data_IF_003703087209
#
_entry.id   IF_003703087209
#
_cell.length_a   1.000
_cell.length_b   1.000
_cell.length_c   1.000
_cell.angle_alpha   90.00
_cell.angle_beta   90.00
_cell.angle_gamma   90.00
#
_symmetry.space_group_name_H-M   'P 1'
#
loop_
_entity.id
_entity.type
_entity.pdbx_description
1 polymer ?
2 polymer ?
3 non-polymer ?
4 water ?
#
# COMPACT_ATOMS: atom_id res chain seq x y z
N UNK A 6 19.61 10.59 1.13
CA UNK A 6 19.30 9.25 0.63
C UNK A 6 18.99 8.25 1.74
N UNK A 7 19.70 8.31 2.86
CA UNK A 7 19.39 7.43 3.99
C UNK A 7 18.14 7.94 4.70
N UNK A 8 17.14 7.09 4.86
CA UNK A 8 15.90 7.52 5.53
C UNK A 8 16.17 7.55 7.07
N UNK A 9 15.98 8.70 7.71
CA UNK A 9 16.34 8.79 9.12
C UNK A 9 15.29 8.07 9.96
N UNK A 10 15.74 7.57 11.10
CA UNK A 10 14.96 6.69 11.97
C UNK A 10 13.55 7.18 12.28
N UNK A 11 13.40 8.43 12.76
CA UNK A 11 12.05 8.92 13.13
C UNK A 11 11.13 9.04 11.91
N UNK A 12 11.69 9.27 10.72
CA UNK A 12 10.86 9.31 9.50
C UNK A 12 10.33 7.92 9.16
N UNK A 13 11.21 6.91 9.16
CA UNK A 13 10.78 5.52 8.97
C UNK A 13 9.73 5.15 10.00
N UNK A 14 10.02 5.44 11.26
CA UNK A 14 9.15 5.08 12.37
C UNK A 14 7.73 5.69 12.22
N UNK A 15 7.64 6.97 11.88
CA UNK A 15 6.35 7.60 11.72
C UNK A 15 5.64 7.13 10.47
N UNK A 16 6.36 6.84 9.39
CA UNK A 16 5.68 6.44 8.14
C UNK A 16 5.20 5.01 8.20
N UNK A 17 5.84 4.17 9.01
CA UNK A 17 5.42 2.78 9.02
C UNK A 17 4.38 2.45 10.07
N UNK A 18 4.14 3.37 11.01
CA UNK A 18 3.26 3.07 12.14
C UNK A 18 1.80 2.93 11.71
N UNK A 19 1.11 1.95 12.28
CA UNK A 19 -0.33 1.71 12.10
C UNK A 19 -1.18 2.88 11.60
N UNK A 20 -1.66 2.83 10.36
CA UNK A 20 -2.52 3.89 9.86
C UNK A 20 -3.24 3.46 8.57
N UNK A 21 -4.26 4.22 8.16
CA UNK A 21 -4.91 3.81 6.89
C UNK A 21 -3.99 4.02 5.68
N UNK A 22 -3.78 2.98 4.88
CA UNK A 22 -2.97 3.13 3.69
C UNK A 22 -3.67 2.49 2.49
N UNK A 23 -3.50 3.08 1.31
CA UNK A 23 -4.10 2.50 0.11
C UNK A 23 -3.55 1.10 -0.13
N UNK A 24 -4.48 0.16 -0.21
CA UNK A 24 -4.20 -1.27 -0.25
C UNK A 24 -4.99 -1.88 -1.42
N UNK A 25 -4.35 -2.74 -2.21
CA UNK A 25 -5.05 -3.34 -3.35
C UNK A 25 -5.67 -4.64 -2.88
N UNK A 26 -6.99 -4.68 -2.89
CA UNK A 26 -7.72 -5.74 -2.21
C UNK A 26 -8.47 -6.59 -3.24
N UNK A 27 -8.35 -7.91 -3.13
CA UNK A 27 -9.01 -8.83 -4.02
C UNK A 27 -10.53 -8.82 -3.80
N UNK A 28 -11.29 -8.62 -4.87
CA UNK A 28 -12.74 -8.54 -4.77
C UNK A 28 -13.32 -9.85 -4.25
N UNK A 29 -12.75 -10.99 -4.67
CA UNK A 29 -13.30 -12.27 -4.24
C UNK A 29 -13.07 -12.51 -2.74
N UNK A 30 -12.04 -11.90 -2.19
CA UNK A 30 -11.85 -11.92 -0.75
C UNK A 30 -13.00 -11.18 -0.08
N UNK A 31 -13.31 -10.01 -0.59
CA UNK A 31 -14.37 -9.17 -0.01
C UNK A 31 -15.76 -9.75 -0.29
N UNK A 32 -15.89 -10.51 -1.37
CA UNK A 32 -17.17 -11.08 -1.73
C UNK A 32 -17.03 -12.57 -2.02
N UNK A 33 -16.79 -13.37 -0.98
CA UNK A 33 -16.52 -14.79 -1.18
C UNK A 33 -17.73 -15.60 -1.70
N UNK A 34 -18.95 -15.08 -1.55
CA UNK A 34 -20.12 -15.80 -2.06
C UNK A 34 -20.34 -15.61 -3.57
N UNK A 35 -19.55 -14.74 -4.18
CA UNK A 35 -19.63 -14.47 -5.60
C UNK A 35 -18.86 -15.51 -6.42
N UNK A 36 -19.25 -16.78 -6.30
CA UNK A 36 -18.42 -17.86 -6.83
C UNK A 36 -18.62 -18.11 -8.32
N UNK A 37 -19.78 -17.72 -8.86
CA UNK A 37 -20.04 -18.00 -10.26
C UNK A 37 -19.63 -16.87 -11.21
N UNK A 38 -18.99 -15.84 -10.67
CA UNK A 38 -18.56 -14.71 -11.47
C UNK A 38 -17.10 -14.39 -11.22
N UNK A 39 -16.44 -13.81 -12.21
CA UNK A 39 -15.18 -13.13 -11.97
C UNK A 39 -15.38 -11.65 -12.24
N UNK A 40 -14.41 -10.84 -11.82
CA UNK A 40 -14.55 -9.39 -11.87
C UNK A 40 -13.35 -8.76 -12.55
N UNK A 41 -13.59 -7.68 -13.29
CA UNK A 41 -12.50 -6.85 -13.81
C UNK A 41 -12.76 -5.43 -13.34
N UNK A 42 -11.75 -4.79 -12.71
CA UNK A 42 -10.51 -5.44 -12.31
C UNK A 42 -10.82 -6.43 -11.19
N UNK A 43 -9.92 -7.37 -10.94
CA UNK A 43 -10.18 -8.38 -9.92
C UNK A 43 -9.82 -7.86 -8.53
N UNK A 44 -9.09 -6.74 -8.47
CA UNK A 44 -8.78 -6.12 -7.16
C UNK A 44 -9.14 -4.64 -7.22
N UNK A 45 -9.29 -4.01 -6.06
CA UNK A 45 -9.66 -2.59 -5.99
C UNK A 45 -8.77 -1.85 -5.01
N UNK A 46 -8.56 -0.56 -5.25
CA UNK A 46 -7.75 0.22 -4.30
C UNK A 46 -8.60 0.74 -3.13
N UNK A 47 -8.27 0.32 -1.90
CA UNK A 47 -9.05 0.71 -0.72
C UNK A 47 -8.12 1.19 0.40
N UNK A 48 -8.54 2.23 1.10
CA UNK A 48 -7.86 2.67 2.32
C UNK A 48 -8.11 1.61 3.37
N UNK A 49 -7.03 1.01 3.87
CA UNK A 49 -7.12 -0.05 4.88
C UNK A 49 -6.03 0.11 5.93
N UNK A 50 -6.34 -0.24 7.18
CA UNK A 50 -5.30 -0.19 8.23
C UNK A 50 -4.13 -1.07 7.82
N UNK A 51 -2.91 -0.54 7.99
CA UNK A 51 -1.70 -1.27 7.69
C UNK A 51 -0.56 -0.71 8.55
N UNK A 52 0.56 -1.42 8.58
CA UNK A 52 1.73 -0.95 9.30
C UNK A 52 1.86 -1.63 10.65
N UNK A 53 2.81 -1.17 11.44
CA UNK A 53 3.15 -1.87 12.67
C UNK A 53 2.88 -1.08 13.94
N UNK A 54 2.93 -1.80 15.06
CA UNK A 54 2.60 -1.24 16.36
C UNK A 54 3.86 -1.33 17.20
N UNK A 55 3.87 -0.68 18.36
CA UNK A 55 5.11 -0.63 19.14
C UNK A 55 5.52 -1.98 19.74
N UNK A 56 4.57 -2.89 19.80
CA UNK A 56 4.72 -4.14 20.51
C UNK A 56 4.10 -5.25 19.66
N UNK A 57 4.79 -6.38 19.52
CA UNK A 57 4.29 -7.43 18.66
C UNK A 57 3.02 -8.06 19.23
N UNK A 58 2.68 -7.76 20.48
CA UNK A 58 1.42 -8.21 21.04
C UNK A 58 0.23 -7.39 20.58
N UNK A 59 0.50 -6.30 19.87
CA UNK A 59 -0.54 -5.40 19.40
C UNK A 59 -0.82 -5.59 17.93
N UNK A 60 -2.02 -5.19 17.53
CA UNK A 60 -2.57 -5.45 16.22
C UNK A 60 -3.12 -4.14 15.64
N UNK A 61 -2.81 -3.83 14.39
CA UNK A 61 -3.34 -2.60 13.78
C UNK A 61 -4.75 -2.85 13.21
N UNK A 62 -5.77 -2.20 13.75
CA UNK A 62 -7.16 -2.47 13.37
C UNK A 62 -8.02 -1.20 13.23
N UNK A 63 -9.14 -1.29 12.50
CA UNK A 63 -9.94 -0.08 12.28
C UNK A 63 -10.76 0.32 13.50
N UNK A 64 -10.99 1.62 13.66
CA UNK A 64 -11.87 2.17 14.70
C UNK A 64 -12.93 3.05 14.08
N UNK A 65 -12.77 3.32 12.80
CA UNK A 65 -13.77 4.06 12.05
C UNK A 65 -13.72 3.52 10.63
N UNK A 66 -14.91 3.27 10.06
CA UNK A 66 -15.04 2.67 8.74
C UNK A 66 -16.04 3.46 7.92
N UNK A 67 -15.97 3.29 6.61
CA UNK A 67 -16.92 3.90 5.69
C UNK A 67 -16.93 3.08 4.40
N UNK A 68 -17.86 3.39 3.51
CA UNK A 68 -18.03 2.66 2.28
C UNK A 68 -17.69 3.53 1.11
N UNK A 69 -17.28 2.88 0.01
CA UNK A 69 -17.09 3.57 -1.24
C UNK A 69 -17.68 2.70 -2.39
N UNK A 70 -18.18 3.36 -3.41
CA UNK A 70 -18.87 2.67 -4.51
C UNK A 70 -18.03 2.78 -5.75
N UNK A 71 -17.79 1.64 -6.40
CA UNK A 71 -16.97 1.60 -7.61
C UNK A 71 -17.68 0.83 -8.72
N UNK A 72 -17.46 1.25 -9.96
CA UNK A 72 -17.95 0.52 -11.13
C UNK A 72 -17.03 -0.65 -11.42
N UNK A 73 -17.60 -1.86 -11.35
CA UNK A 73 -16.82 -3.09 -11.57
C UNK A 73 -17.48 -3.91 -12.67
N UNK A 74 -16.68 -4.47 -13.56
CA UNK A 74 -17.21 -5.34 -14.59
C UNK A 74 -17.46 -6.73 -14.01
N UNK A 75 -18.72 -7.14 -13.94
CA UNK A 75 -19.06 -8.48 -13.50
C UNK A 75 -19.11 -9.41 -14.73
N UNK A 76 -18.38 -10.51 -14.68
CA UNK A 76 -18.25 -11.41 -15.84
C UNK A 76 -18.73 -12.81 -15.50
N UNK A 77 -19.62 -13.33 -16.33
CA UNK A 77 -19.95 -14.75 -16.29
C UNK A 77 -19.12 -15.39 -17.40
N UNK A 78 -18.08 -16.13 -17.03
CA UNK A 78 -17.06 -16.58 -18.01
C UNK A 78 -17.71 -17.21 -19.22
N UNK A 79 -17.27 -16.76 -20.40
CA UNK A 79 -17.73 -17.25 -21.70
C UNK A 79 -19.23 -17.06 -21.94
N UNK A 80 -19.91 -16.30 -21.09
CA UNK A 80 -21.34 -16.12 -21.30
C UNK A 80 -21.75 -14.64 -21.43
N UNK A 81 -21.22 -13.77 -20.58
CA UNK A 81 -21.52 -12.36 -20.72
C UNK A 81 -20.87 -11.52 -19.65
N UNK A 82 -21.07 -10.20 -19.71
CA UNK A 82 -20.42 -9.33 -18.73
C UNK A 82 -21.17 -8.02 -18.65
N UNK A 83 -21.19 -7.45 -17.46
CA UNK A 83 -21.94 -6.21 -17.26
C UNK A 83 -21.21 -5.32 -16.27
N UNK A 84 -21.19 -4.03 -16.55
CA UNK A 84 -20.52 -3.11 -15.64
C UNK A 84 -21.54 -2.63 -14.62
N UNK A 85 -21.32 -2.95 -13.35
CA UNK A 85 -22.26 -2.55 -12.32
C UNK A 85 -21.53 -1.91 -11.15
N UNK A 86 -22.29 -1.34 -10.23
CA UNK A 86 -21.73 -0.72 -9.03
C UNK A 86 -21.55 -1.73 -7.91
N UNK A 87 -20.40 -1.67 -7.24
CA UNK A 87 -20.18 -2.46 -6.03
C UNK A 87 -19.67 -1.57 -4.90
N UNK A 88 -20.05 -1.92 -3.68
CA UNK A 88 -19.65 -1.16 -2.50
C UNK A 88 -18.50 -1.89 -1.81
N UNK A 89 -17.51 -1.15 -1.32
CA UNK A 89 -16.40 -1.73 -0.57
C UNK A 89 -16.17 -0.96 0.73
N UNK A 90 -15.77 -1.70 1.76
CA UNK A 90 -15.45 -1.10 3.04
C UNK A 90 -14.05 -0.46 3.05
N UNK A 91 -13.96 0.77 3.55
CA UNK A 91 -12.67 1.42 3.79
C UNK A 91 -12.48 1.70 5.27
N UNK A 92 -11.23 1.97 5.66
CA UNK A 92 -10.86 2.29 7.04
C UNK A 92 -10.45 3.75 7.11
N UNK A 93 -11.09 4.51 7.98
CA UNK A 93 -10.83 5.92 8.11
C UNK A 93 -9.86 6.24 9.25
N UNK A 94 -9.82 5.36 10.26
CA UNK A 94 -8.95 5.54 11.43
C UNK A 94 -8.54 4.17 11.93
N UNK A 95 -7.32 4.07 12.44
CA UNK A 95 -6.83 2.81 12.97
C UNK A 95 -6.18 3.07 14.31
N UNK A 96 -6.14 2.04 15.14
CA UNK A 96 -5.26 2.09 16.30
C UNK A 96 -4.74 0.70 16.63
N UNK A 97 -3.70 0.65 17.46
CA UNK A 97 -3.11 -0.62 17.87
C UNK A 97 -3.81 -1.19 19.10
N UNK A 98 -4.33 -2.40 18.97
CA UNK A 98 -5.11 -3.02 20.03
C UNK A 98 -4.56 -4.41 20.30
N UNK A 99 -4.65 -4.85 21.57
CA UNK A 99 -4.26 -6.20 21.98
C UNK A 99 -4.96 -7.27 21.13
N UNK A 100 -4.28 -8.37 20.83
CA UNK A 100 -4.91 -9.41 20.03
C UNK A 100 -5.08 -10.71 20.80
N UNK B 6 -19.52 10.65 -6.54
CA UNK B 6 -18.67 9.89 -5.61
C UNK B 6 -18.46 8.43 -6.04
N UNK B 7 -19.18 7.97 -7.07
CA UNK B 7 -18.91 6.64 -7.66
C UNK B 7 -17.59 6.63 -8.45
N UNK B 8 -16.67 5.71 -8.12
CA UNK B 8 -15.41 5.61 -8.87
C UNK B 8 -15.68 4.95 -10.25
N UNK B 9 -15.32 5.64 -11.32
CA UNK B 9 -15.61 5.14 -12.68
C UNK B 9 -14.74 3.93 -13.01
N UNK B 10 -15.30 3.04 -13.82
CA UNK B 10 -14.65 1.79 -14.19
C UNK B 10 -13.18 1.94 -14.61
N UNK B 11 -12.88 2.83 -15.55
CA UNK B 11 -11.51 2.92 -16.07
C UNK B 11 -10.55 3.51 -15.03
N UNK B 12 -11.08 4.23 -14.05
CA UNK B 12 -10.25 4.76 -12.98
C UNK B 12 -9.90 3.67 -11.95
N UNK B 13 -10.89 2.86 -11.56
CA UNK B 13 -10.61 1.70 -10.73
C UNK B 13 -9.58 0.81 -11.44
N UNK B 14 -9.82 0.57 -12.74
CA UNK B 14 -8.99 -0.35 -13.53
C UNK B 14 -7.54 0.09 -13.60
N UNK B 15 -7.31 1.37 -13.91
CA UNK B 15 -5.96 1.86 -14.02
C UNK B 15 -5.29 1.95 -12.63
N UNK B 16 -6.06 2.27 -11.59
CA UNK B 16 -5.45 2.41 -10.26
C UNK B 16 -5.10 1.07 -9.63
N UNK B 17 -5.80 0.01 -10.00
CA UNK B 17 -5.56 -1.27 -9.34
C UNK B 17 -4.61 -2.19 -10.10
N UNK B 18 -4.34 -1.88 -11.37
CA UNK B 18 -3.53 -2.78 -12.19
C UNK B 18 -2.07 -2.81 -11.67
N UNK B 19 -1.49 -4.01 -11.66
CA UNK B 19 -0.10 -4.29 -11.39
C UNK B 19 0.85 -3.10 -11.56
N UNK B 20 1.42 -2.64 -10.44
CA UNK B 20 2.37 -1.52 -10.46
C UNK B 20 3.04 -1.36 -9.08
N UNK B 21 4.12 -0.57 -9.00
CA UNK B 21 4.74 -0.40 -7.66
C UNK B 21 3.86 0.43 -6.72
N UNK B 22 3.56 -0.10 -5.55
CA UNK B 22 2.79 0.71 -4.59
C UNK B 22 3.42 0.67 -3.18
N UNK B 23 3.33 1.77 -2.45
CA UNK B 23 3.90 1.78 -1.10
C UNK B 23 3.19 0.72 -0.27
N UNK B 24 4.02 -0.14 0.30
CA UNK B 24 3.63 -1.35 1.01
C UNK B 24 4.41 -1.36 2.34
N UNK B 25 3.73 -1.69 3.43
CA UNK B 25 4.39 -1.71 4.73
C UNK B 25 4.87 -3.12 4.97
N UNK B 26 6.18 -3.29 4.97
CA UNK B 26 6.77 -4.62 4.87
C UNK B 26 7.47 -4.97 6.19
N UNK B 27 7.16 -6.14 6.72
CA UNK B 27 7.81 -6.64 7.95
C UNK B 27 9.30 -6.88 7.72
N UNK B 28 10.14 -6.29 8.57
CA UNK B 28 11.60 -6.38 8.38
C UNK B 28 12.07 -7.82 8.48
N UNK B 29 11.50 -8.55 9.43
CA UNK B 29 11.88 -9.93 9.67
C UNK B 29 11.57 -10.79 8.41
N UNK B 30 10.54 -10.42 7.66
CA UNK B 30 10.28 -11.07 6.37
C UNK B 30 11.43 -10.85 5.41
N UNK B 31 11.91 -9.61 5.33
CA UNK B 31 13.02 -9.29 4.44
C UNK B 31 14.35 -9.89 4.90
N UNK B 32 14.48 -10.10 6.20
CA UNK B 32 15.69 -10.68 6.75
C UNK B 32 15.34 -11.93 7.56
N UNK B 33 14.91 -12.99 6.87
CA UNK B 33 14.33 -14.13 7.59
C UNK B 33 15.33 -14.96 8.37
N UNK B 34 16.64 -14.80 8.17
CA UNK B 34 17.61 -15.61 8.92
C UNK B 34 17.98 -14.95 10.22
N UNK B 35 17.45 -13.74 10.44
CA UNK B 35 17.79 -13.00 11.64
C UNK B 35 17.40 -13.75 12.91
N UNK B 36 18.35 -14.00 13.80
CA UNK B 36 17.97 -14.67 15.03
C UNK B 36 18.50 -13.93 16.26
N UNK B 37 19.15 -12.81 16.03
CA UNK B 37 19.83 -12.08 17.11
C UNK B 37 19.06 -10.81 17.51
N UNK B 38 18.65 -10.03 16.51
CA UNK B 38 18.04 -8.73 16.75
C UNK B 38 16.53 -8.73 16.59
N UNK B 39 15.82 -7.90 17.35
CA UNK B 39 14.49 -7.47 16.91
C UNK B 39 14.56 -5.99 16.49
N UNK B 40 13.54 -5.53 15.77
CA UNK B 40 13.63 -4.24 15.08
C UNK B 40 12.52 -3.28 15.48
N UNK B 41 12.88 -2.00 15.57
CA UNK B 41 11.88 -0.93 15.68
C UNK B 41 12.24 0.07 14.62
N UNK B 42 11.26 0.51 13.82
CA UNK B 42 9.91 -0.08 13.73
C UNK B 42 10.05 -1.51 13.24
N UNK B 43 9.05 -2.34 13.43
CA UNK B 43 9.17 -3.72 12.99
C UNK B 43 8.88 -3.87 11.48
N UNK B 44 8.30 -2.83 10.88
CA UNK B 44 8.00 -2.84 9.43
C UNK B 44 8.51 -1.52 8.82
N UNK B 45 8.70 -1.53 7.50
CA UNK B 45 9.19 -0.35 6.79
C UNK B 45 8.32 -0.11 5.55
N UNK B 46 8.22 1.15 5.11
CA UNK B 46 7.48 1.50 3.89
C UNK B 46 8.34 1.32 2.65
N UNK B 47 7.90 0.45 1.74
CA UNK B 47 8.70 0.12 0.55
C UNK B 47 7.80 0.15 -0.68
N UNK B 48 8.33 0.65 -1.79
CA UNK B 48 7.62 0.48 -3.07
C UNK B 48 7.74 -0.98 -3.49
N UNK B 49 6.60 -1.65 -3.60
CA UNK B 49 6.56 -3.06 -3.98
C UNK B 49 5.42 -3.29 -4.99
N UNK B 50 5.66 -4.22 -5.93
CA UNK B 50 4.64 -4.59 -6.92
C UNK B 50 3.39 -5.03 -6.19
N UNK B 51 2.26 -4.55 -6.66
CA UNK B 51 1.00 -4.94 -6.10
C UNK B 51 -0.10 -4.73 -7.13
N UNK B 52 -1.24 -5.35 -6.87
CA UNK B 52 -2.38 -5.18 -7.75
C UNK B 52 -2.60 -6.39 -8.63
N UNK B 53 -3.48 -6.23 -9.60
CA UNK B 53 -3.99 -7.38 -10.34
C UNK B 53 -3.66 -7.31 -11.82
N UNK B 54 -3.76 -8.46 -12.47
CA UNK B 54 -3.45 -8.60 -13.88
C UNK B 54 -4.72 -8.91 -14.69
N UNK B 55 -4.66 -8.71 -16.00
CA UNK B 55 -5.81 -9.06 -16.85
C UNK B 55 -6.17 -10.54 -16.77
N UNK B 56 -5.15 -11.37 -16.71
CA UNK B 56 -5.32 -12.81 -16.64
C UNK B 56 -5.16 -13.21 -15.16
N UNK B 57 -6.19 -13.81 -14.57
CA UNK B 57 -6.14 -14.21 -13.16
C UNK B 57 -5.09 -15.30 -12.90
N UNK B 58 -4.63 -15.96 -13.95
CA UNK B 58 -3.56 -16.95 -13.83
C UNK B 58 -2.17 -16.33 -13.75
N UNK B 59 -2.10 -15.01 -13.89
CA UNK B 59 -0.84 -14.29 -13.80
C UNK B 59 -0.68 -13.56 -12.46
N UNK B 60 0.56 -13.27 -12.13
CA UNK B 60 0.87 -12.52 -10.91
C UNK B 60 1.75 -11.31 -11.20
N UNK B 61 1.62 -10.31 -10.35
CA UNK B 61 2.33 -9.06 -10.51
C UNK B 61 3.72 -9.20 -9.88
N UNK B 62 4.77 -9.13 -10.69
CA UNK B 62 6.11 -9.32 -10.17
C UNK B 62 7.05 -8.24 -10.71
N UNK B 63 8.15 -7.97 -9.97
CA UNK B 63 9.05 -6.92 -10.42
C UNK B 63 9.89 -7.26 -11.63
N UNK B 64 10.13 -6.26 -12.46
CA UNK B 64 11.10 -6.37 -13.55
C UNK B 64 12.31 -5.46 -13.33
N UNK B 65 12.19 -4.50 -12.42
CA UNK B 65 13.31 -3.59 -12.12
C UNK B 65 13.25 -3.27 -10.65
N UNK B 66 14.40 -3.34 -9.99
CA UNK B 66 14.49 -3.19 -8.54
C UNK B 66 15.63 -2.26 -8.19
N UNK B 67 15.57 -1.66 -7.01
CA UNK B 67 16.67 -0.82 -6.55
C UNK B 67 16.69 -0.87 -5.02
N UNK B 68 17.76 -0.38 -4.40
CA UNK B 68 17.91 -0.40 -2.93
C UNK B 68 17.48 0.90 -2.29
N UNK B 69 17.08 0.83 -1.03
CA UNK B 69 16.96 2.02 -0.20
C UNK B 69 17.52 1.66 1.17
N UNK B 70 18.20 2.62 1.79
CA UNK B 70 18.84 2.41 3.08
C UNK B 70 18.07 3.20 4.13
N UNK B 71 17.71 2.54 5.23
CA UNK B 71 16.96 3.19 6.30
C UNK B 71 17.65 3.00 7.65
N UNK B 72 17.56 4.00 8.53
CA UNK B 72 18.02 3.85 9.91
C UNK B 72 16.98 3.06 10.68
N UNK B 73 17.40 1.95 11.26
CA UNK B 73 16.51 1.06 11.97
C UNK B 73 17.09 0.89 13.37
N UNK B 74 16.23 0.79 14.38
CA UNK B 74 16.73 0.52 15.72
C UNK B 74 16.86 -0.99 15.88
N UNK B 75 18.10 -1.44 16.03
CA UNK B 75 18.38 -2.87 16.17
C UNK B 75 18.55 -3.24 17.65
N UNK B 76 17.68 -4.11 18.13
CA UNK B 76 17.57 -4.37 19.55
C UNK B 76 18.01 -5.76 19.93
N UNK B 77 18.95 -5.86 20.85
CA UNK B 77 19.32 -7.15 21.43
C UNK B 77 18.72 -7.20 22.81
N UNK B 78 17.63 -7.97 22.98
CA UNK B 78 16.93 -8.03 24.27
C UNK B 78 17.89 -8.27 25.43
N UNK B 79 17.73 -7.50 26.50
CA UNK B 79 18.57 -7.61 27.69
C UNK B 79 20.05 -7.30 27.43
N UNK B 80 20.36 -6.63 26.33
CA UNK B 80 21.75 -6.22 26.12
C UNK B 80 21.81 -4.74 25.74
N UNK B 81 21.07 -4.34 24.72
CA UNK B 81 21.10 -2.95 24.32
C UNK B 81 20.46 -2.81 22.97
N UNK B 82 20.63 -1.63 22.37
CA UNK B 82 19.98 -1.31 21.11
C UNK B 82 20.83 -0.24 20.47
N UNK B 83 20.88 -0.24 19.14
CA UNK B 83 21.59 0.83 18.47
C UNK B 83 20.89 1.13 17.17
N UNK B 84 20.98 2.37 16.73
CA UNK B 84 20.46 2.81 15.46
C UNK B 84 21.47 2.42 14.40
N UNK B 85 21.07 1.58 13.43
CA UNK B 85 21.98 1.19 12.35
C UNK B 85 21.28 1.23 10.99
N UNK B 86 22.06 1.29 9.92
CA UNK B 86 21.51 1.31 8.58
C UNK B 86 21.22 -0.09 8.06
N UNK B 87 20.07 -0.23 7.41
CA UNK B 87 19.69 -1.50 6.84
C UNK B 87 19.16 -1.21 5.44
N UNK B 88 19.46 -2.09 4.50
CA UNK B 88 19.00 -1.92 3.13
C UNK B 88 17.79 -2.75 2.83
N UNK B 89 16.93 -2.23 1.98
CA UNK B 89 15.76 -2.94 1.54
C UNK B 89 15.59 -2.78 0.04
N UNK B 90 15.10 -3.83 -0.57
CA UNK B 90 14.77 -3.80 -1.99
C UNK B 90 13.49 -3.05 -2.30
N UNK B 91 13.51 -2.17 -3.29
CA UNK B 91 12.25 -1.62 -3.79
C UNK B 91 12.04 -2.02 -5.24
N UNK B 92 10.78 -2.03 -5.65
CA UNK B 92 10.42 -2.39 -7.03
C UNK B 92 10.13 -1.13 -7.84
N UNK B 93 10.84 -0.94 -8.94
CA UNK B 93 10.67 0.26 -9.75
C UNK B 93 9.68 0.02 -10.92
N UNK B 94 9.55 -1.22 -11.35
CA UNK B 94 8.67 -1.61 -12.47
C UNK B 94 8.17 -3.03 -12.28
N UNK B 95 6.94 -3.28 -12.71
CA UNK B 95 6.29 -4.57 -12.53
C UNK B 95 5.66 -5.05 -13.86
N UNK B 96 5.42 -6.35 -13.98
CA UNK B 96 4.67 -6.88 -15.11
C UNK B 96 3.94 -8.13 -14.64
N UNK B 97 2.95 -8.56 -15.40
CA UNK B 97 2.18 -9.74 -15.06
C UNK B 97 2.84 -10.96 -15.69
N UNK B 98 3.06 -12.01 -14.91
CA UNK B 98 3.79 -13.20 -15.34
C UNK B 98 3.17 -14.47 -14.78
N UNK B 99 3.34 -15.60 -15.49
CA UNK B 99 2.87 -16.92 -15.05
C UNK B 99 3.41 -17.36 -13.69
N UNK B 100 2.52 -17.60 -12.72
CA UNK B 100 2.94 -18.03 -11.38
C UNK B 100 3.37 -19.49 -11.35
N UNK C 1 2.75 10.00 35.27
CA UNK C 1 2.18 8.86 34.57
C UNK C 1 0.66 8.79 34.73
N UNK C 2 -0.03 9.72 34.07
CA UNK C 2 -1.48 9.68 33.93
C UNK C 2 -1.93 10.94 33.20
N UNK C 3 -3.24 11.04 32.93
CA UNK C 3 -3.78 12.12 32.10
C UNK C 3 -4.95 11.64 31.26
N UNK C 4 -4.96 12.05 30.00
CA UNK C 4 -6.02 11.67 29.07
C UNK C 4 -6.44 12.84 28.20
N UNK C 5 -7.59 12.68 27.56
CA UNK C 5 -8.11 13.66 26.61
C UNK C 5 -7.20 13.72 25.37
N UNK C 6 -6.84 14.94 24.94
CA UNK C 6 -5.93 15.12 23.83
C UNK C 6 -4.45 14.92 24.20
N UNK C 7 -4.19 14.75 25.51
CA UNK C 7 -2.85 14.49 26.00
C UNK C 7 -1.96 15.71 25.99
N UNK C 8 -0.65 15.50 25.85
CA UNK C 8 0.32 16.59 25.79
C UNK C 8 1.61 16.16 26.48
N UNK C 9 2.44 17.14 26.81
CA UNK C 9 3.73 16.86 27.45
C UNK C 9 4.80 16.69 26.40
N UNK C 10 5.45 15.53 26.42
CA UNK C 10 6.56 15.29 25.51
C UNK C 10 7.82 15.24 26.37
N UNK C 11 8.96 15.55 25.77
CA UNK C 11 10.22 15.60 26.51
C UNK C 11 11.21 14.64 25.83
N UNK C 12 12.03 13.97 26.63
CA UNK C 12 13.15 13.16 26.14
C UNK C 12 14.47 13.76 26.67
N UNK C 13 15.37 14.14 25.76
CA UNK C 13 16.69 14.61 26.17
C UNK C 13 17.62 13.41 26.09
N UNK C 14 18.33 13.13 27.17
CA UNK C 14 19.27 12.03 27.16
C UNK C 14 20.69 12.58 27.08
N UNK C 15 21.30 12.41 25.92
CA UNK C 15 22.65 12.90 25.65
C UNK C 15 23.65 11.78 25.84
N UNK C 16 24.12 11.59 27.07
CA UNK C 16 24.99 10.47 27.34
C UNK C 16 26.45 10.83 27.40
N UNK C 17 27.30 9.82 27.50
CA UNK C 17 28.73 10.04 27.67
C UNK C 17 29.00 10.65 29.03
N UNK C 18 28.27 10.20 30.04
CA UNK C 18 28.45 10.71 31.40
C UNK C 18 27.20 11.39 31.98
N UNK C 19 26.03 11.13 31.41
CA UNK C 19 24.78 11.72 31.88
C UNK C 19 24.25 12.70 30.85
N UNK C 20 23.98 13.95 31.24
CA UNK C 20 23.17 14.84 30.40
C UNK C 20 21.87 14.98 31.17
N UNK C 21 20.80 14.39 30.64
CA UNK C 21 19.57 14.32 31.40
C UNK C 21 18.32 14.57 30.58
N UNK C 22 17.20 14.70 31.29
CA UNK C 22 15.95 14.95 30.61
C UNK C 22 14.82 14.35 31.44
N UNK C 23 13.76 13.87 30.77
CA UNK C 23 12.54 13.45 31.45
C UNK C 23 11.35 13.86 30.56
N UNK C 24 10.13 13.77 31.08
CA UNK C 24 8.93 14.15 30.33
C UNK C 24 7.85 13.11 30.59
N UNK C 25 6.82 13.12 29.75
CA UNK C 25 5.66 12.28 29.98
C UNK C 25 4.43 12.95 29.35
N UNK C 26 3.24 12.61 29.85
CA UNK C 26 2.00 12.98 29.18
C UNK C 26 1.60 11.87 28.23
N UNK C 27 1.35 12.21 26.98
CA UNK C 27 0.97 11.20 25.98
C UNK C 27 -0.03 11.77 24.96
N UNK C 28 -0.78 10.86 24.34
CA UNK C 28 -1.83 11.23 23.39
C UNK C 28 -1.25 11.59 22.01
N UNK C 29 -0.15 10.95 21.65
CA UNK C 29 0.49 11.19 20.36
C UNK C 29 1.98 10.86 20.43
N UNK C 30 2.66 11.01 19.31
CA UNK C 30 4.09 10.78 19.26
C UNK C 30 4.42 9.31 19.54
N UNK C 31 3.54 8.41 19.08
CA UNK C 31 3.77 6.98 19.23
C UNK C 31 3.66 6.54 20.69
N UNK C 32 2.71 7.13 21.39
CA UNK C 32 2.50 6.84 22.79
C UNK C 32 3.75 7.33 23.56
N UNK C 33 4.19 8.55 23.25
CA UNK C 33 5.37 9.13 23.88
C UNK C 33 6.61 8.26 23.59
N UNK C 34 6.76 7.85 22.34
CA UNK C 34 7.90 7.02 21.93
C UNK C 34 8.02 5.75 22.79
N UNK C 35 6.90 5.06 22.97
CA UNK C 35 6.88 3.83 23.75
C UNK C 35 7.39 4.04 25.18
N UNK C 36 6.90 5.09 25.85
CA UNK C 36 7.38 5.44 27.19
C UNK C 36 8.88 5.73 27.19
N UNK C 37 9.30 6.58 26.27
CA UNK C 37 10.67 7.07 26.25
C UNK C 37 11.66 5.97 25.82
N UNK C 38 11.22 5.05 24.97
CA UNK C 38 12.12 3.99 24.56
C UNK C 38 12.55 3.16 25.77
N UNK C 39 11.57 2.72 26.54
CA UNK C 39 11.81 1.91 27.73
C UNK C 39 12.67 2.70 28.71
N UNK C 40 12.33 3.96 28.91
CA UNK C 40 13.09 4.83 29.79
C UNK C 40 14.55 4.97 29.34
N UNK C 41 14.74 5.31 28.07
CA UNK C 41 16.07 5.49 27.50
C UNK C 41 16.90 4.21 27.60
N UNK C 42 16.28 3.06 27.34
CA UNK C 42 17.03 1.81 27.30
C UNK C 42 17.56 1.41 28.67
N UNK C 43 16.91 1.87 29.73
CA UNK C 43 17.34 1.54 31.07
C UNK C 43 18.49 2.47 31.51
N UNK C 44 18.81 3.46 30.70
CA UNK C 44 19.94 4.34 30.93
C UNK C 44 21.08 4.08 29.98
N UNK C 45 20.79 3.85 28.71
CA UNK C 45 21.86 3.68 27.73
C UNK C 45 21.70 2.33 27.10
N UNK C 46 22.76 1.54 27.05
CA UNK C 46 22.68 0.28 26.33
C UNK C 46 22.94 0.47 24.82
N UNK C 47 23.43 1.64 24.44
CA UNK C 47 23.82 1.88 23.05
C UNK C 47 23.26 3.23 22.59
N UNK C 48 22.30 3.21 21.64
CA UNK C 48 21.79 4.45 21.05
C UNK C 48 22.56 4.71 19.77
N UNK C 49 23.36 5.77 19.73
CA UNK C 49 23.90 6.23 18.44
C UNK C 49 22.87 6.94 17.55
N UNK C 50 21.95 7.67 18.16
CA UNK C 50 20.94 8.32 17.35
C UNK C 50 19.69 8.53 18.19
N UNK C 51 18.58 8.76 17.51
CA UNK C 51 17.31 8.99 18.16
C UNK C 51 16.55 9.90 17.21
N UNK C 52 16.37 11.15 17.61
CA UNK C 52 15.70 12.12 16.77
C UNK C 52 14.48 12.71 17.49
N UNK C 53 13.67 13.46 16.75
CA UNK C 53 12.46 14.03 17.31
C UNK C 53 12.23 15.38 16.67
N UNK C 54 11.89 16.39 17.47
CA UNK C 54 11.53 17.67 16.89
C UNK C 54 10.07 17.96 17.20
N UNK C 55 9.22 17.98 16.19
CA UNK C 55 7.81 18.11 16.50
C UNK C 55 7.51 19.54 16.89
N UNK C 56 8.38 20.47 16.52
CA UNK C 56 8.17 21.86 16.91
C UNK C 56 8.15 22.01 18.45
N UNK C 57 8.94 21.19 19.13
CA UNK C 57 9.08 21.27 20.59
C UNK C 57 8.62 19.98 21.29
N UNK C 58 8.08 19.03 20.53
CA UNK C 58 7.68 17.74 21.09
C UNK C 58 8.78 17.09 21.95
N UNK C 59 10.02 17.24 21.48
CA UNK C 59 11.17 16.74 22.21
C UNK C 59 11.92 15.69 21.40
N UNK C 60 12.10 14.51 21.99
CA UNK C 60 12.98 13.48 21.46
C UNK C 60 14.38 13.70 22.04
N UNK C 61 15.40 13.37 21.26
CA UNK C 61 16.76 13.35 21.76
C UNK C 61 17.41 12.00 21.49
N UNK C 62 17.87 11.34 22.53
CA UNK C 62 18.55 10.07 22.36
C UNK C 62 20.04 10.31 22.68
N UNK C 63 20.90 9.91 21.75
CA UNK C 63 22.34 10.12 21.92
C UNK C 63 23.01 8.78 22.19
N UNK C 64 23.73 8.70 23.31
CA UNK C 64 24.40 7.45 23.69
C UNK C 64 25.56 7.17 22.76
N UNK C 65 25.71 5.90 22.34
CA UNK C 65 26.81 5.52 21.46
C UNK C 65 28.08 5.24 22.26
N UNK C 66 29.22 5.17 21.57
CA UNK C 66 30.51 5.08 22.23
C UNK C 66 31.14 3.70 22.17
N UNK D 1 -2.51 -5.26 -34.34
CA UNK D 1 -1.59 -6.39 -34.23
C UNK D 1 -0.21 -6.10 -34.85
N UNK D 2 0.12 -4.81 -34.98
CA UNK D 2 1.48 -4.34 -35.32
C UNK D 2 2.54 -4.76 -34.29
N UNK D 3 2.90 -3.82 -33.41
CA UNK D 3 3.88 -4.07 -32.35
C UNK D 3 5.19 -3.32 -32.60
N UNK D 4 5.86 -3.64 -33.72
CA UNK D 4 7.20 -3.13 -34.06
C UNK D 4 7.33 -1.59 -33.96
N UNK D 5 7.25 -1.11 -32.72
CA UNK D 5 7.33 0.29 -32.26
C UNK D 5 7.55 0.11 -30.75
N UNK D 6 7.41 1.17 -29.96
CA UNK D 6 7.34 1.04 -28.52
C UNK D 6 5.88 0.82 -28.15
N UNK D 7 5.15 0.26 -29.12
CA UNK D 7 3.71 0.14 -29.06
C UNK D 7 3.05 1.22 -29.88
N UNK D 8 1.95 1.76 -29.35
CA UNK D 8 1.19 2.80 -30.03
C UNK D 8 -0.11 2.21 -30.61
N UNK D 9 -0.87 3.04 -31.31
CA UNK D 9 -2.17 2.61 -31.85
C UNK D 9 -3.26 3.01 -30.88
N UNK D 10 -4.05 2.02 -30.45
CA UNK D 10 -5.20 2.30 -29.61
C UNK D 10 -6.46 2.03 -30.43
N UNK D 11 -7.53 2.74 -30.08
CA UNK D 11 -8.76 2.68 -30.85
C UNK D 11 -9.88 2.22 -29.90
N UNK D 12 -10.78 1.40 -30.43
CA UNK D 12 -11.98 1.02 -29.69
C UNK D 12 -13.21 1.48 -30.46
N UNK D 13 -14.03 2.31 -29.82
CA UNK D 13 -15.33 2.66 -30.36
C UNK D 13 -16.40 1.73 -29.79
N UNK D 14 -17.16 1.12 -30.70
CA UNK D 14 -18.21 0.20 -30.33
C UNK D 14 -19.58 0.85 -30.49
N UNK D 15 -20.19 1.14 -29.35
CA UNK D 15 -21.49 1.77 -29.34
C UNK D 15 -22.57 0.74 -28.98
N UNK D 16 -23.03 0.02 -30.00
CA UNK D 16 -23.90 -1.11 -29.77
C UNK D 16 -25.36 -0.83 -30.05
N UNK D 17 -26.21 -1.80 -29.71
CA UNK D 17 -27.63 -1.63 -29.98
C UNK D 17 -27.90 -1.79 -31.48
N UNK D 18 -27.12 -2.63 -32.17
CA UNK D 18 -27.28 -2.75 -33.62
C UNK D 18 -25.97 -2.47 -34.34
N UNK D 19 -24.85 -2.73 -33.69
CA UNK D 19 -23.57 -2.50 -34.34
C UNK D 19 -22.97 -1.18 -33.87
N UNK D 20 -22.62 -0.32 -34.80
CA UNK D 20 -21.85 0.87 -34.43
C UNK D 20 -20.56 0.88 -35.23
N UNK D 21 -19.41 1.03 -34.57
CA UNK D 21 -18.17 1.08 -35.32
C UNK D 21 -16.90 1.31 -34.52
N UNK D 22 -15.77 1.10 -35.19
CA UNK D 22 -14.49 1.26 -34.54
C UNK D 22 -13.50 0.24 -35.06
N UNK D 23 -12.56 -0.14 -34.20
CA UNK D 23 -11.46 -0.99 -34.59
C UNK D 23 -10.22 -0.43 -33.90
N UNK D 24 -9.04 -0.84 -34.34
CA UNK D 24 -7.82 -0.36 -33.72
C UNK D 24 -6.88 -1.52 -33.42
N UNK D 25 -5.88 -1.27 -32.58
CA UNK D 25 -4.84 -2.26 -32.36
C UNK D 25 -3.53 -1.56 -32.02
N UNK D 26 -2.44 -2.30 -32.14
CA UNK D 26 -1.15 -1.83 -31.66
C UNK D 26 -0.89 -2.53 -30.35
N UNK D 27 -0.48 -1.78 -29.35
CA UNK D 27 -0.31 -2.36 -28.02
C UNK D 27 0.83 -1.67 -27.30
N UNK D 28 1.41 -2.38 -26.34
CA UNK D 28 2.56 -1.88 -25.58
C UNK D 28 2.15 -0.81 -24.56
N UNK D 29 0.93 -0.91 -24.05
CA UNK D 29 0.40 0.07 -23.10
C UNK D 29 -1.12 -0.05 -23.00
N UNK D 30 -1.72 0.74 -22.14
CA UNK D 30 -3.17 0.80 -22.04
C UNK D 30 -3.75 -0.55 -21.59
N UNK D 31 -2.99 -1.28 -20.77
CA UNK D 31 -3.47 -2.56 -20.23
C UNK D 31 -3.49 -3.67 -21.29
N UNK D 32 -2.47 -3.64 -22.14
CA UNK D 32 -2.34 -4.56 -23.25
C UNK D 32 -3.50 -4.27 -24.24
N UNK D 33 -3.68 -3.00 -24.60
CA UNK D 33 -4.77 -2.61 -25.47
C UNK D 33 -6.11 -3.01 -24.88
N UNK D 34 -6.28 -2.82 -23.56
CA UNK D 34 -7.56 -3.15 -22.92
C UNK D 34 -7.87 -4.62 -23.12
N UNK D 35 -6.85 -5.46 -22.91
CA UNK D 35 -7.04 -6.89 -23.05
C UNK D 35 -7.49 -7.30 -24.45
N UNK D 36 -6.80 -6.80 -25.48
CA UNK D 36 -7.17 -7.04 -26.88
C UNK D 36 -8.62 -6.60 -27.12
N UNK D 37 -8.94 -5.38 -26.69
CA UNK D 37 -10.26 -4.81 -26.95
C UNK D 37 -11.35 -5.49 -26.10
N UNK D 38 -10.99 -5.98 -24.93
CA UNK D 38 -11.97 -6.71 -24.12
C UNK D 38 -12.42 -7.99 -24.86
N UNK D 39 -11.46 -8.76 -25.34
CA UNK D 39 -11.76 -9.98 -26.07
C UNK D 39 -12.60 -9.65 -27.32
N UNK D 40 -12.16 -8.65 -28.07
CA UNK D 40 -12.92 -8.21 -29.24
C UNK D 40 -14.37 -7.77 -28.91
N UNK D 41 -14.51 -6.89 -27.94
CA UNK D 41 -15.82 -6.37 -27.55
C UNK D 41 -16.74 -7.48 -27.02
N UNK D 42 -16.20 -8.36 -26.18
CA UNK D 42 -17.00 -9.45 -25.61
C UNK D 42 -17.52 -10.38 -26.70
N UNK D 43 -16.82 -10.46 -27.82
CA UNK D 43 -17.25 -11.34 -28.90
C UNK D 43 -18.40 -10.71 -29.68
N UNK D 44 -18.63 -9.42 -29.48
CA UNK D 44 -19.72 -8.72 -30.17
C UNK D 44 -20.91 -8.47 -29.25
N UNK D 45 -20.63 -8.07 -28.01
CA UNK D 45 -21.68 -7.69 -27.06
C UNK D 45 -21.61 -8.64 -25.87
N UNK D 46 -22.71 -9.33 -25.58
CA UNK D 46 -22.74 -10.14 -24.37
C UNK D 46 -22.94 -9.28 -23.12
N UNK D 47 -23.25 -8.00 -23.30
CA UNK D 47 -23.55 -7.12 -22.18
C UNK D 47 -22.90 -5.75 -22.39
N UNK D 48 -22.04 -5.33 -21.45
CA UNK D 48 -21.46 -3.99 -21.45
C UNK D 48 -22.18 -3.11 -20.43
N UNK D 49 -22.82 -2.02 -20.88
CA UNK D 49 -23.36 -1.01 -19.94
C UNK D 49 -22.27 -0.07 -19.45
N UNK D 50 -21.26 0.20 -20.28
CA UNK D 50 -20.20 1.11 -19.87
C UNK D 50 -18.95 0.86 -20.70
N UNK D 51 -17.83 1.31 -20.16
CA UNK D 51 -16.54 1.15 -20.80
C UNK D 51 -15.71 2.32 -20.35
N UNK D 52 -15.43 3.25 -21.26
CA UNK D 52 -14.68 4.42 -20.88
C UNK D 52 -13.41 4.58 -21.70
N UNK D 53 -12.53 5.48 -21.28
CA UNK D 53 -11.25 5.65 -21.96
C UNK D 53 -10.82 7.09 -22.06
N UNK D 54 -10.39 7.52 -23.24
CA UNK D 54 -9.82 8.84 -23.37
C UNK D 54 -8.33 8.75 -23.62
N UNK D 55 -7.58 9.03 -22.56
CA UNK D 55 -6.14 9.02 -22.54
C UNK D 55 -5.55 9.81 -23.71
N UNK D 56 -6.09 10.99 -23.96
CA UNK D 56 -5.50 11.89 -24.95
C UNK D 56 -5.46 11.31 -26.36
N UNK D 57 -6.46 10.52 -26.72
CA UNK D 57 -6.57 9.97 -28.07
C UNK D 57 -6.40 8.45 -28.10
N UNK D 58 -6.03 7.89 -26.95
CA UNK D 58 -5.88 6.44 -26.82
C UNK D 58 -7.10 5.69 -27.37
N UNK D 59 -8.29 6.18 -27.03
CA UNK D 59 -9.53 5.59 -27.52
C UNK D 59 -10.45 5.14 -26.40
N UNK D 60 -10.83 3.87 -26.44
CA UNK D 60 -11.79 3.31 -25.52
C UNK D 60 -13.15 3.37 -26.18
N UNK D 61 -14.19 3.41 -25.35
CA UNK D 61 -15.55 3.36 -25.90
C UNK D 61 -16.32 2.36 -25.09
N UNK D 62 -16.82 1.34 -25.76
CA UNK D 62 -17.63 0.36 -25.11
C UNK D 62 -19.07 0.53 -25.52
N UNK D 63 -19.96 0.57 -24.54
CA UNK D 63 -21.38 0.77 -24.80
C UNK D 63 -22.14 -0.50 -24.47
N UNK D 64 -22.87 -1.02 -25.46
CA UNK D 64 -23.58 -2.28 -25.28
C UNK D 64 -24.76 -2.05 -24.35
N UNK D 65 -25.00 -3.00 -23.45
CA UNK D 65 -26.17 -2.92 -22.58
C UNK D 65 -27.21 -3.91 -23.04
N UNK D 66 -27.95 -4.47 -22.08
CA UNK D 66 -29.02 -5.41 -22.39
C UNK D 66 -30.29 -4.65 -22.72
N UNK D 67 -31.38 -5.39 -22.93
CA UNK D 67 -32.65 -4.80 -23.37
C UNK D 67 -32.67 -4.61 -24.88
N UNK D 68 -33.17 -3.45 -25.32
CA UNK D 68 -33.20 -3.16 -26.75
C UNK D 68 -34.25 -3.99 -27.52
X LIG E 1 1.14 -5.11 7.32
X LIG E 1 0.36 -3.94 7.11
X LIG E 1 2.32 -4.91 8.28
X LIG E 1 3.52 -5.28 7.63
X LIG E 1 2.20 -5.81 9.51
X LIG E 1 3.10 -5.40 10.52
X LIG F 1 -2.67 -6.82 -4.29
X LIG F 1 -1.26 -6.87 -4.43
X LIG F 1 -3.33 -8.17 -4.62
X LIG F 1 -4.30 -8.46 -3.63
X LIG F 1 -4.03 -8.10 -5.98
X LIG F 1 -4.54 -9.37 -6.32
#
# INVERSE_FOLDING_TARGET
GQNHHEVVKFMDVYQRSYCHPIETLVDIFQEYPDEIEYIFKPSCVPLMRCGGCCNDEGLECVPTEESNITMQIMRIKPHQGQHIGEMSFLQHNKCECRPKKD
GQNHHEVVKFMDVYQRSYCHPIETLVDIFQEYPDEIEYIFKPSCVPLMRCGGCCNDEGLECVPTEESNITMQIMRIKPHQGQHIGEMSFLQHNKCECRPKKD
RRRRRGGSTYKLILNGKTLKGETTTEAVDVFDAFDVFFVYAASNFSDFDDWTYDDATKTFTVTEGGXXX
RRRRRGGSTYKLILNGKTLKGETTTEAVDVFDAFDVFFVYAASNFSDFDDWTYDDATKTFTVTEGGSDX
GOL C1 O1 C2 O2 C3 O3
GOL C1 O1 C2 O2 C3 O3
#
